data_IF_168001337311
#
_entry.id   IF_168001337311
#
_cell.length_a   1.000
_cell.length_b   1.000
_cell.length_c   1.000
_cell.angle_alpha   90.00
_cell.angle_beta   90.00
_cell.angle_gamma   90.00
#
_symmetry.space_group_name_H-M   'P 1'
#
loop_
_entity.id
_entity.type
_entity.pdbx_description
1 polymer ?
#
# COMPACT_ATOMS: atom_id res chain seq x y z
N UNK A 1 -18.54 -13.53 18.71
CA UNK A 1 -17.74 -14.72 17.90
C UNK A 1 -16.77 -13.48 17.53
N UNK A 2 -16.94 -12.07 16.76
CA UNK A 2 -15.77 -11.56 16.14
C UNK A 2 -14.83 -10.81 17.05
N UNK A 3 -15.28 -9.86 17.68
CA UNK A 3 -14.63 -9.26 18.98
C UNK A 3 -13.72 -10.45 19.74
N UNK A 4 -14.20 -11.62 19.95
CA UNK A 4 -13.36 -12.66 20.38
C UNK A 4 -12.27 -12.57 19.58
N UNK A 5 -12.06 -12.86 18.60
CA UNK A 5 -11.21 -13.07 17.55
C UNK A 5 -10.33 -11.70 17.49
N UNK A 6 -10.83 -10.77 17.09
CA UNK A 6 -9.84 -9.70 17.33
C UNK A 6 -9.24 -9.18 18.83
N UNK A 7 -9.63 -9.39 19.88
CA UNK A 7 -8.58 -9.42 20.83
C UNK A 7 -8.04 -10.73 21.20
N UNK A 8 -7.80 -11.56 21.04
CA UNK A 8 -7.00 -12.77 20.43
C UNK A 8 -5.87 -12.72 19.69
N UNK A 9 -6.00 -12.17 18.64
CA UNK A 9 -4.88 -11.53 17.45
C UNK A 9 -4.18 -10.43 18.00
N UNK A 10 -4.72 -9.42 18.58
CA UNK A 10 -4.20 -8.44 19.46
C UNK A 10 -3.61 -8.96 20.48
N UNK A 11 -3.53 -9.48 21.49
CA UNK A 11 -3.27 -10.45 22.60
C UNK A 11 -2.29 -11.32 21.93
N UNK A 12 -1.96 -11.81 20.90
CA UNK A 12 -1.17 -13.03 20.16
C UNK A 12 -0.20 -11.59 19.91
N UNK A 13 -0.62 -10.39 18.57
CA UNK A 13 0.84 -9.73 18.85
C UNK A 13 1.53 -9.05 19.40
N UNK A 14 1.07 -8.41 20.16
CA UNK A 14 1.81 -8.58 21.94
C UNK A 14 2.52 -9.12 22.59
N UNK A 15 1.93 -10.84 22.58
CA UNK A 15 2.91 -10.98 22.99
C UNK A 15 4.36 -11.82 22.28
N UNK A 16 3.65 -11.91 21.07
CA UNK A 16 5.13 -12.00 19.51
C UNK A 16 6.39 -10.54 19.90
N UNK A 17 5.51 -9.68 20.12
CA UNK A 17 6.65 -8.77 20.48
C UNK A 17 7.73 -8.54 21.61
N UNK A 18 6.51 -9.15 22.85
CA UNK A 18 7.34 -9.07 24.07
C UNK A 18 8.09 -9.99 23.99
N UNK A 19 8.32 -11.03 23.01
CA UNK A 19 9.69 -12.08 22.58
C UNK A 19 10.22 -11.88 21.28
N UNK A 20 10.40 -10.84 21.18
CA UNK A 20 11.40 -10.23 20.48
C UNK A 20 11.23 -10.45 19.04
N UNK A 21 9.98 -10.85 18.63
CA UNK A 21 9.72 -11.17 17.05
C UNK A 21 8.86 -9.73 16.49
N UNK A 22 9.59 -9.45 15.73
CA UNK A 22 9.03 -8.39 14.83
C UNK A 22 7.64 -8.71 13.93
N UNK A 23 6.71 -8.29 13.82
CA UNK A 23 5.61 -8.34 13.19
C UNK A 23 5.24 -7.38 12.28
N UNK A 24 5.23 -7.95 10.93
CA UNK A 24 4.68 -7.07 9.45
C UNK A 24 3.19 -7.11 9.41
N UNK A 25 2.37 -6.13 9.02
CA UNK A 25 1.32 -6.39 9.42
C UNK A 25 0.60 -5.16 7.87
N UNK A 26 -0.19 -5.23 7.08
CA UNK A 26 -0.40 -4.01 6.29
C UNK A 26 -1.58 -3.04 7.00
N UNK A 27 -1.47 -2.42 6.39
CA UNK A 27 -2.28 -0.92 6.79
C UNK A 27 -3.75 -0.92 7.12
N UNK A 28 -4.21 -2.00 5.74
CA UNK A 28 -5.63 -1.62 5.35
C UNK A 28 -6.28 -3.30 4.66
N UNK A 29 -6.83 -3.89 4.84
CA UNK A 29 -7.02 -4.93 3.75
C UNK A 29 -7.50 -4.27 2.07
N UNK A 30 -6.74 -5.34 1.82
CA UNK A 30 -6.81 -5.11 0.02
C UNK A 30 -5.60 -4.27 -0.54
N UNK A 31 -5.65 -3.55 -1.60
CA UNK A 31 -4.06 -3.06 -2.28
C UNK A 31 -4.87 -1.75 -2.65
N UNK A 32 -3.91 -0.87 -2.67
CA UNK A 32 -4.41 0.72 -3.00
C UNK A 32 -4.30 0.37 -4.79
N UNK A 33 -4.98 0.79 -5.28
CA UNK A 33 -5.62 0.80 -7.08
C UNK A 33 -5.28 2.26 -7.73
N UNK A 34 -5.29 3.41 -6.55
CA UNK A 34 -5.54 4.92 -6.86
C UNK A 34 -3.74 5.17 -6.81
N UNK A 35 -3.01 4.45 -5.82
CA UNK A 35 -1.73 5.23 -5.38
C UNK A 35 -1.97 5.65 -4.10
N UNK A 36 -2.86 5.91 -3.86
CA UNK A 36 -3.31 6.04 -1.87
C UNK A 36 -3.54 5.16 -1.15
N UNK A 37 -2.50 5.62 -0.45
CA UNK A 37 -2.20 4.54 0.75
C UNK A 37 -3.22 4.89 1.82
N UNK A 38 -4.34 4.70 2.55
CA UNK A 38 -4.81 5.10 3.23
C UNK A 38 -4.42 3.77 4.80
N UNK A 39 -4.51 4.47 5.67
CA UNK A 39 -4.16 3.46 7.17
C UNK A 39 -5.98 3.74 7.28
N UNK A 40 -6.14 2.02 7.54
CA UNK A 40 -7.38 1.73 7.95
C UNK A 40 -7.53 1.95 9.91
N UNK A 41 -8.09 2.93 10.52
CA UNK A 41 -8.13 3.14 11.96
C UNK A 41 -8.66 1.71 12.86
N UNK A 42 -9.40 1.04 11.93
CA UNK A 42 -10.03 -0.15 12.83
C UNK A 42 -8.55 -1.10 13.18
N UNK A 43 -8.16 -1.27 12.03
CA UNK A 43 -6.37 -2.22 12.27
C UNK A 43 -5.69 -1.48 14.02
N UNK A 44 -5.54 -0.12 13.55
CA UNK A 44 -4.79 0.57 15.21
C UNK A 44 -5.94 0.24 16.23
N UNK A 45 -7.09 0.45 16.47
CA UNK A 45 -8.05 0.27 17.45
C UNK A 45 -7.79 -1.44 17.68
N UNK A 46 -7.94 -2.29 16.94
CA UNK A 46 -7.59 -3.54 16.86
C UNK A 46 -6.10 -4.12 17.72
N UNK A 47 -5.55 -3.35 17.47
CA UNK A 47 -4.25 -3.52 18.00
C UNK A 47 -4.07 -3.35 19.52
N UNK A 48 -4.89 -1.94 19.67
CA UNK A 48 -5.03 -1.40 21.26
C UNK A 48 -6.18 -2.49 21.95
N UNK A 49 -6.54 -3.21 21.84
CA UNK A 49 -7.31 -3.94 22.25
C UNK A 49 -6.32 -4.97 23.65
N UNK A 50 -5.18 -5.08 23.39
CA UNK A 50 -4.27 -5.68 24.07
C UNK A 50 -3.63 -5.30 25.14
N UNK A 51 -4.05 -3.31 24.93
CA UNK A 51 -3.35 -2.26 25.71
C UNK A 51 -4.24 -1.76 26.40
N UNK A 52 -5.69 -2.43 26.53
CA UNK A 52 -6.65 -1.31 26.73
C UNK A 52 -6.90 -1.37 28.55
N UNK A 53 -6.20 -2.40 29.20
CA UNK A 53 -6.04 -1.78 30.98
C UNK A 53 -4.74 -0.94 31.27
N UNK A 54 -3.99 -0.76 30.58
CA UNK A 54 -2.96 0.42 30.67
C UNK A 54 -3.15 1.81 31.09
N UNK A 55 -2.66 2.41 31.51
CA UNK A 55 -3.37 3.94 31.82
C UNK A 55 -3.05 4.80 30.61
N UNK A 56 -2.28 4.38 29.83
CA UNK A 56 -1.98 5.04 28.59
C UNK A 56 -1.84 4.01 27.63
N UNK A 57 -3.09 3.33 26.92
CA UNK A 57 -3.33 2.16 25.95
C UNK A 57 -1.95 3.08 24.67
N UNK A 58 -2.41 3.47 24.45
CA UNK A 58 -1.18 4.58 22.72
C UNK A 58 -0.13 4.39 23.17
N UNK A 59 0.55 5.14 24.11
CA UNK A 59 1.64 5.01 24.62
C UNK A 59 2.37 3.50 25.12
N UNK A 60 1.82 2.98 25.49
CA UNK A 60 2.19 1.30 26.26
C UNK A 60 2.24 0.48 24.60
N UNK A 61 1.31 0.30 23.69
CA UNK A 61 1.21 0.68 22.21
C UNK A 61 2.65 0.51 21.69
N UNK A 62 2.88 2.21 21.73
CA UNK A 62 3.72 2.72 20.83
C UNK A 62 5.27 2.32 21.50
N UNK A 63 5.17 2.67 23.15
CA UNK A 63 6.50 1.78 23.58
C UNK A 63 6.95 0.45 23.06
N UNK A 64 5.92 -0.56 23.43
CA UNK A 64 6.36 -1.91 23.18
C UNK A 64 6.98 -1.82 21.67
N UNK A 65 5.63 -1.66 20.94
CA UNK A 65 5.71 -1.75 19.28
C UNK A 65 6.97 -1.35 18.46
N UNK A 66 7.28 -0.05 18.76
CA UNK A 66 7.91 0.82 17.85
C UNK A 66 7.50 0.84 16.34
N UNK A 67 6.13 1.47 16.66
CA UNK A 67 6.00 1.06 14.85
C UNK A 67 6.74 2.05 14.04
N UNK A 68 7.10 0.86 12.56
CA UNK A 68 7.84 1.98 11.31
C UNK A 68 6.94 1.62 10.40
N UNK A 69 6.57 2.93 10.10
CA UNK A 69 5.88 3.10 8.57
C UNK A 69 6.99 2.30 7.65
N UNK A 70 6.28 1.74 6.68
CA UNK A 70 7.24 1.59 5.58
C UNK A 70 6.29 1.54 4.03
N UNK A 71 7.74 2.11 3.54
CA UNK A 71 6.69 2.74 1.80
C UNK A 71 7.62 1.16 0.88
N UNK A 72 6.58 0.74 -0.06
CA UNK A 72 7.26 0.37 -1.32
C UNK A 72 7.09 0.80 -2.31
N UNK A 73 8.00 1.38 -3.34
CA UNK A 73 7.48 1.93 -4.87
C UNK A 73 8.36 1.31 -5.53
N UNK A 74 7.41 0.91 -6.91
CA UNK A 74 7.36 -0.01 -7.68
C UNK A 74 7.78 1.00 -9.01
N UNK A 75 8.76 0.54 -9.79
CA UNK A 75 9.22 1.35 -10.82
C UNK A 75 7.88 1.09 -12.16
N UNK A 76 7.62 0.00 -11.91
CA UNK A 76 6.34 -0.39 -12.99
C UNK A 76 5.85 -1.25 -11.98
N UNK A 77 4.22 -1.32 -11.80
CA UNK A 77 3.42 -1.94 -11.10
C UNK A 77 3.17 -3.35 -12.12
N UNK A 78 3.51 -4.68 -11.54
CA UNK A 78 2.98 -5.98 -12.85
C UNK A 78 1.27 -5.88 -13.04
N UNK A 79 0.90 -5.13 -11.78
CA UNK A 79 -0.86 -5.13 -11.60
C UNK A 79 -1.58 -3.87 -12.29
N UNK A 80 -0.66 -3.29 -12.91
CA UNK A 80 -1.49 -1.66 -12.70
C UNK A 80 -2.02 -1.66 -13.78
N UNK A 81 -2.64 -2.31 -15.34
CA UNK A 81 -3.53 -2.91 -16.15
C UNK A 81 -4.29 -3.22 -15.07
N UNK A 82 -4.68 -3.96 -14.54
CA UNK A 82 -5.96 -5.02 -14.36
C UNK A 82 -6.31 -4.12 -12.89
N UNK A 83 -5.64 -3.06 -12.69
CA UNK A 83 -6.06 -2.28 -11.76
C UNK A 83 -6.83 -0.93 -12.02
N UNK A 84 -6.00 -0.47 -13.39
CA UNK A 84 -6.80 0.71 -14.24
C UNK A 84 -8.13 0.18 -14.69
N UNK A 85 -8.44 -1.41 -15.21
CA UNK A 85 -9.76 -2.00 -15.82
C UNK A 85 -10.28 -1.95 -14.69
N UNK A 86 -10.31 -2.47 -13.02
CA UNK A 86 -11.24 -2.57 -12.39
C UNK A 86 -11.55 -0.87 -12.07
N UNK A 87 -10.67 0.08 -12.04
CA UNK A 87 -10.99 1.35 -11.76
C UNK A 87 -12.30 1.80 -12.41
N UNK A 88 -11.85 1.59 -13.88
CA UNK A 88 -12.70 2.42 -14.64
C UNK A 88 -14.34 1.18 -14.86
N UNK A 89 -14.16 0.18 -14.31
CA UNK A 89 -15.03 -0.58 -14.62
C UNK A 89 -16.46 -0.17 -13.29
N UNK A 90 -15.75 0.00 -12.47
CA UNK A 90 -16.39 0.67 -11.20
C UNK A 90 -16.57 2.59 -11.64
N UNK A 91 -15.87 3.14 -12.40
CA UNK A 91 -15.88 4.20 -12.40
C UNK A 91 -17.49 4.56 -13.52
N UNK A 92 -17.92 3.56 -14.46
CA UNK A 92 -18.08 3.18 -15.46
C UNK A 92 -19.68 2.61 -15.14
N UNK A 93 -19.76 1.55 -14.12
CA UNK A 93 -20.70 0.98 -13.77
C UNK A 93 -21.27 0.47 -12.57
N UNK A 94 -20.32 1.39 -11.69
CA UNK A 94 -20.43 1.24 -10.31
C UNK A 94 -20.19 0.31 -9.72
N UNK A 95 -19.89 -0.87 -9.98
CA UNK A 95 -19.61 -1.94 -9.32
C UNK A 95 -18.02 -3.00 -10.15
N UNK A 96 -17.08 -3.39 -9.87
CA UNK A 96 -16.28 -4.72 -10.70
C UNK A 96 -16.98 -5.57 -9.62
N UNK A 97 -17.05 -6.85 -10.51
CA UNK A 97 -17.14 -8.26 -10.35
C UNK A 97 -15.98 -8.88 -11.00
N UNK A 98 -15.23 -9.56 -9.52
CA UNK A 98 -14.27 -10.37 -9.75
C UNK A 98 -13.94 -11.75 -10.96
N UNK A 99 -14.00 -11.90 -11.82
CA UNK A 99 -13.55 -13.33 -11.91
C UNK A 99 -13.39 -14.05 -11.41
N UNK A 100 -13.74 -15.73 -11.48
CA UNK A 100 -13.18 -16.55 -10.51
C UNK A 100 -11.27 -16.95 -10.50
N UNK A 101 -11.02 -17.01 -9.64
CA UNK A 101 -9.21 -16.92 -9.30
C UNK A 101 -9.05 -15.85 -10.11
N UNK A 102 -9.67 -14.66 -10.24
CA UNK A 102 -8.76 -13.47 -10.01
C UNK A 102 -7.60 -12.96 -9.26
N UNK A 103 -8.30 -13.14 -7.91
CA UNK A 103 -7.54 -12.91 -6.59
C UNK A 103 -5.91 -13.47 -7.02
N UNK A 104 -6.16 -15.30 -7.35
CA UNK A 104 -4.84 -15.55 -7.09
C UNK A 104 -4.11 -15.25 -8.31
N UNK A 105 -4.59 -14.89 -9.42
CA UNK A 105 -4.25 -14.45 -11.01
C UNK A 105 -3.26 -13.06 -10.31
N UNK A 106 -3.36 -12.70 -9.62
CA UNK A 106 -3.45 -11.37 -9.73
C UNK A 106 -2.02 -10.99 -8.46
N UNK A 107 -2.33 -12.29 -7.77
CA UNK A 107 -0.80 -12.46 -6.94
C UNK A 107 0.46 -13.18 -7.02
N UNK A 108 -0.03 -14.11 -8.46
CA UNK A 108 0.96 -14.27 -9.05
C UNK A 108 1.74 -13.84 -9.83
N UNK A 109 0.78 -12.62 -11.00
CA UNK A 109 1.59 -11.80 -11.54
C UNK A 109 2.13 -10.43 -10.62
N UNK A 110 1.63 -10.01 -9.31
CA UNK A 110 2.67 -9.27 -8.56
C UNK A 110 3.51 -9.90 -8.29
N UNK A 111 4.09 -11.21 -8.36
CA UNK A 111 4.90 -12.31 -7.67
C UNK A 111 5.88 -12.17 -8.86
N UNK A 112 5.33 -12.58 -9.60
CA UNK A 112 6.40 -13.00 -11.01
C UNK A 112 6.55 -11.84 -12.04
N UNK A 113 5.26 -10.94 -11.76
CA UNK A 113 5.42 -9.74 -13.04
C UNK A 113 6.93 -8.88 -13.13
N UNK A 114 7.31 -8.56 -13.86
CA UNK A 114 8.53 -6.99 -13.82
C UNK A 114 8.33 -5.78 -13.26
N UNK A 115 8.99 -5.51 -12.09
CA UNK A 115 8.99 -3.95 -11.35
C UNK A 115 10.10 -3.30 -11.51
N UNK A 116 10.86 -3.24 -12.49
CA UNK A 116 11.78 -2.53 -12.65
C UNK A 116 12.54 -2.64 -11.52
N UNK A 117 12.93 -1.12 -11.03
CA UNK A 117 13.62 -0.92 -9.73
C UNK A 117 12.70 -0.74 -8.50
N UNK A 118 12.94 -1.23 -7.55
CA UNK A 118 11.99 -1.13 -6.56
C UNK A 118 12.58 -0.17 -5.35
N UNK A 119 11.59 0.45 -4.94
CA UNK A 119 12.63 1.40 -3.10
C UNK A 119 11.42 0.81 -2.32
N UNK A 120 12.37 0.19 -1.24
CA UNK A 120 11.60 0.09 0.01
C UNK A 120 12.08 1.14 1.26
N UNK A 121 11.71 2.23 1.79
CA UNK A 121 11.79 3.16 2.82
C UNK A 121 11.12 2.55 3.96
N UNK A 122 12.26 3.01 5.10
CA UNK A 122 11.84 2.36 6.50
C UNK A 122 11.67 4.29 7.09
N UNK A 123 10.63 4.48 7.85
CA UNK A 123 10.64 5.93 8.29
C UNK A 123 11.03 5.57 9.53
N UNK A 124 11.06 6.63 10.58
CA UNK A 124 11.20 6.29 12.00
C UNK A 124 10.04 5.92 12.82
N UNK A 125 10.73 5.35 14.11
CA UNK A 125 9.78 4.94 14.63
C UNK A 125 8.43 6.11 15.40
N UNK A 126 7.66 5.90 15.11
CA UNK A 126 6.95 6.90 16.16
C UNK A 126 6.38 6.57 17.45
N UNK A 127 6.94 7.56 18.05
CA UNK A 127 6.85 7.78 19.38
C UNK A 127 6.04 8.49 20.31
N UNK A 128 5.66 9.84 19.50
CA UNK A 128 4.82 10.83 20.15
C UNK A 128 3.28 11.41 19.37
N UNK A 129 2.18 10.64 19.72
CA UNK A 129 0.86 10.76 19.12
C UNK A 129 0.20 10.49 20.31
N UNK A 130 -1.28 11.17 20.48
CA UNK A 130 -2.26 11.03 21.57
C UNK A 130 -3.04 10.03 21.38
N UNK A 131 -3.75 10.02 19.87
CA UNK A 131 -5.19 8.86 20.07
C UNK A 131 -4.44 8.34 18.48
N UNK A 132 -5.81 7.52 18.27
CA UNK A 132 -5.51 6.79 16.86
C UNK A 132 -6.12 7.63 15.74
N UNK A 133 -6.27 8.69 15.87
CA UNK A 133 -6.45 9.65 14.53
C UNK A 133 -4.92 10.29 13.96
N UNK A 134 -4.29 11.32 15.07
CA UNK A 134 -3.15 11.18 15.15
C UNK A 134 -2.17 9.95 14.56
N UNK A 135 -2.35 9.10 14.92
CA UNK A 135 -1.10 7.94 14.48
C UNK A 135 -1.47 7.72 13.25
N UNK A 136 -2.75 7.42 12.43
CA UNK A 136 -3.72 7.03 11.46
C UNK A 136 -3.25 7.98 10.29
N UNK A 137 -2.74 9.50 11.11
CA UNK A 137 -2.34 10.69 9.93
C UNK A 137 -0.89 10.53 10.03
N UNK A 138 -0.40 9.84 11.00
CA UNK A 138 0.86 10.22 11.15
C UNK A 138 1.63 9.07 10.16
N UNK A 139 0.90 8.11 9.91
CA UNK A 139 1.13 6.46 9.50
C UNK A 139 0.94 7.37 8.31
N UNK A 140 -0.23 7.78 7.58
CA UNK A 140 -0.13 8.31 5.89
C UNK A 140 0.28 8.96 5.82
N UNK A 141 0.92 10.11 6.36
CA UNK A 141 1.68 11.39 6.12
C UNK A 141 3.48 10.57 5.70
N UNK A 142 3.84 9.54 6.70
CA UNK A 142 5.06 8.85 6.45
C UNK A 142 5.05 8.08 5.70
N UNK A 143 4.41 7.97 5.29
CA UNK A 143 4.13 6.30 4.19
C UNK A 143 4.50 7.15 2.83
N UNK A 144 3.07 7.63 3.02
CA UNK A 144 3.44 8.90 1.54
C UNK A 144 4.37 9.79 1.16
N UNK A 145 4.98 10.47 2.24
CA UNK A 145 6.63 11.09 2.03
C UNK A 145 7.66 10.35 1.97
N UNK A 146 8.01 8.87 1.82
CA UNK A 146 8.36 8.06 1.63
C UNK A 146 8.43 7.35 0.52
N UNK A 147 7.48 7.58 -0.35
CA UNK A 147 7.08 6.91 -1.81
C UNK A 147 8.73 8.05 -2.74
N UNK A 148 8.86 7.27 -3.37
CA UNK A 148 10.00 7.62 -4.60
C UNK A 148 9.16 7.07 -5.80
N UNK A 149 8.87 8.32 -6.86
CA UNK A 149 8.73 8.40 -7.90
C UNK A 149 9.86 8.34 -8.87
N UNK A 150 9.89 7.14 -9.91
CA UNK A 150 10.26 6.73 -10.97
C UNK A 150 10.69 7.42 -12.17
N UNK A 151 11.17 7.28 -13.35
CA UNK A 151 10.96 8.18 -14.71
C UNK A 151 9.92 7.87 -15.43
N UNK A 152 9.29 6.29 -15.02
CA UNK A 152 8.01 5.87 -15.90
C UNK A 152 7.03 6.65 -14.99
N UNK A 153 7.03 7.24 -14.14
CA UNK A 153 5.79 8.00 -13.44
C UNK A 153 5.92 9.15 -13.90
N UNK A 154 7.07 10.07 -13.85
CA UNK A 154 7.13 11.57 -14.57
C UNK A 154 6.73 11.58 -15.85
N UNK A 155 7.38 10.66 -16.94
CA UNK A 155 6.71 9.89 -17.87
C UNK A 155 5.23 10.01 -17.93
N UNK A 156 4.44 9.16 -17.62
CA UNK A 156 3.19 8.79 -17.22
C UNK A 156 2.21 10.37 -16.80
N UNK A 157 2.92 10.84 -16.33
CA UNK A 157 2.26 12.35 -15.21
C UNK A 157 1.80 13.26 -16.65
N UNK A 158 3.11 13.46 -17.43
CA UNK A 158 3.81 14.08 -18.57
C UNK A 158 2.27 13.94 -19.61
N UNK A 159 2.24 12.60 -20.42
CA UNK A 159 1.76 12.01 -21.24
C UNK A 159 0.25 12.60 -21.08
N UNK A 160 -0.59 11.89 -19.51
CA UNK A 160 -1.61 12.38 -19.37
C UNK A 160 -2.09 14.16 -19.29
N UNK A 161 -0.82 14.84 -18.84
CA UNK A 161 -0.88 16.17 -18.98
C UNK A 161 -1.09 17.14 -20.59
N UNK A 162 -0.86 15.91 -21.48
CA UNK A 162 -0.64 16.11 -23.25
C UNK A 162 0.36 17.04 -23.61
N UNK A 163 2.02 16.83 -22.84
CA UNK A 163 2.71 17.31 -22.91
C UNK A 163 3.33 16.49 -24.08
N UNK A 164 4.27 17.52 -25.02
CA UNK A 164 4.96 16.72 -25.90
C UNK A 164 6.45 17.04 -25.68
N UNK A 165 6.63 17.05 -24.54
CA UNK A 165 8.23 16.60 -24.15
C UNK A 165 8.53 15.58 -24.11
N UNK A 166 8.58 14.47 -25.33
CA UNK A 166 9.36 13.06 -25.39
C UNK A 166 10.28 13.04 -24.78
N UNK A 167 11.22 12.84 -23.20
CA UNK A 167 12.21 12.63 -23.15
C UNK A 167 12.76 11.10 -23.92
N UNK A 168 13.99 10.80 -24.26
CA UNK A 168 14.76 10.12 -25.44
C UNK A 168 14.50 8.71 -24.30
N UNK A 169 13.16 7.35 -24.53
CA UNK A 169 13.43 6.30 -23.84
C UNK A 169 13.94 5.50 -23.87
N UNK A 170 14.56 5.34 -25.29
CA UNK A 170 14.65 4.46 -26.18
C UNK A 170 15.93 3.19 -25.45
N UNK A 171 16.37 3.78 -24.41
CA UNK A 171 17.37 2.27 -23.41
C UNK A 171 16.97 2.48 -22.25
N UNK A 172 15.72 3.26 -21.76
CA UNK A 172 15.15 2.39 -20.31
C UNK A 172 14.17 1.12 -20.66
N UNK A 173 14.32 0.20 -20.28
CA UNK A 173 13.79 -1.04 -19.89
C UNK A 173 12.17 -1.01 -19.67
N UNK A 174 12.21 -0.01 -18.23
CA UNK A 174 10.97 0.18 -17.54
C UNK A 174 9.54 0.96 -18.18
N UNK A 175 10.67 2.04 -18.54
CA UNK A 175 9.54 2.55 -20.15
C UNK A 175 9.32 2.61 -21.26
N UNK A 176 9.90 1.67 -21.73
CA UNK A 176 9.80 0.81 -22.52
C UNK A 176 8.49 -0.46 -22.45
N UNK A 177 8.44 -1.15 -21.23
CA UNK A 177 7.25 -1.87 -20.58
C UNK A 177 6.20 -0.94 -20.83
N UNK A 178 6.02 0.38 -19.93
CA UNK A 178 5.50 1.42 -19.68
C UNK A 178 4.40 0.98 -20.78
N UNK A 179 5.54 1.52 -22.02
CA UNK A 179 5.26 2.08 -23.18
C UNK A 179 4.22 1.28 -23.98
N UNK A 180 4.74 -0.21 -23.95
CA UNK A 180 4.01 -1.26 -24.29
C UNK A 180 2.42 -1.90 -23.82
N UNK A 181 2.33 -1.54 -22.54
CA UNK A 181 1.12 -1.68 -21.61
C UNK A 181 0.04 -0.25 -22.06
N UNK A 182 0.87 0.48 -21.88
CA UNK A 182 -0.10 1.89 -22.80
C UNK A 182 -0.59 1.85 -23.94
N UNK A 183 -0.15 1.17 -24.78
CA UNK A 183 -0.26 0.79 -25.94
C UNK A 183 -1.01 -0.36 -26.16
N UNK A 184 -1.18 -1.16 -25.44
CA UNK A 184 -2.21 -2.11 -25.35
C UNK A 184 -3.41 -2.04 -24.87
N UNK A 185 -3.57 -1.16 -23.67
CA UNK A 185 -5.04 -0.25 -23.22
C UNK A 185 -5.60 0.56 -24.28
N UNK A 186 -5.02 0.83 -25.33
CA UNK A 186 -5.64 2.08 -26.09
C UNK A 186 -6.20 1.60 -27.41
N UNK A 187 -6.56 0.26 -27.78
CA UNK A 187 -7.33 -0.51 -28.66
C UNK A 187 -8.67 -1.14 -28.56
N UNK A 188 -9.14 -0.65 -27.35
CA UNK A 188 -10.36 -0.46 -26.95
C UNK A 188 -11.04 0.29 -27.33
N UNK A 189 -11.94 1.17 -28.41
CA UNK A 189 -12.12 2.48 -28.21
C UNK A 189 -14.10 1.91 -28.78
#
# INVERSE_FOLDING_TARGET
AYYRALTRTSGYIRHSLSEGVSVWIAQREGRAKDGFDRTDPALLKMLLLAYRNEESPISALLAQAQIVPVSVSYEVDPCGTKKAEELVAIARDGEYQKAEHEDLQSMILGLMGYKGRVHLSFARPIDNVGDVEQLTERLDKDIVSNYRTFPTHRYAAKTLAGSQDREDVSTDKALVALKADLAACGDDE
#
